data_IF_254811757459
#
_entry.id   IF_254811757459
#
_cell.length_a   1.000
_cell.length_b   1.000
_cell.length_c   1.000
_cell.angle_alpha   90.00
_cell.angle_beta   90.00
_cell.angle_gamma   90.00
#
_symmetry.space_group_name_H-M   'P 1'
#
loop_
_entity.id
_entity.type
_entity.pdbx_description
1 polymer ?
#
# COMPACT_ATOMS: atom_id res chain seq x y z
N UNK A 1 -9.03 4.02 -13.65
CA UNK A 1 -8.87 4.67 -12.33
C UNK A 1 -10.15 5.35 -12.06
N UNK A 2 -10.78 6.28 -12.56
CA UNK A 2 -11.64 6.33 -11.44
C UNK A 2 -12.79 5.93 -10.89
N UNK A 3 -12.95 5.47 -11.13
CA UNK A 3 -14.20 4.45 -10.88
C UNK A 3 -13.97 3.28 -9.55
N UNK A 4 -12.45 3.28 -9.44
CA UNK A 4 -11.95 2.76 -8.52
C UNK A 4 -11.70 3.90 -7.28
N UNK A 5 -11.22 4.50 -7.49
CA UNK A 5 -10.73 5.92 -6.44
C UNK A 5 -12.20 5.69 -5.61
N UNK A 6 -13.27 6.26 -6.27
CA UNK A 6 -14.85 6.31 -5.76
C UNK A 6 -14.98 5.00 -4.81
N UNK A 7 -14.42 3.80 -4.64
CA UNK A 7 -14.75 2.70 -3.85
C UNK A 7 -14.04 2.59 -2.50
N UNK A 8 -12.87 3.26 -2.64
CA UNK A 8 -11.46 3.35 -0.68
C UNK A 8 -11.57 4.71 -0.95
N UNK A 9 -11.52 4.51 0.82
CA UNK A 9 -11.33 6.21 1.35
C UNK A 9 -9.47 6.09 1.43
N UNK A 10 -9.43 7.09 1.17
CA UNK A 10 -7.71 7.32 0.65
C UNK A 10 -7.37 8.13 2.12
N UNK A 11 -6.31 7.89 2.50
CA UNK A 11 -5.75 7.96 3.89
C UNK A 11 -3.94 7.50 4.04
N UNK A 12 -3.41 8.93 4.27
CA UNK A 12 -1.74 8.99 4.16
C UNK A 12 -1.71 9.00 5.84
N UNK A 13 -0.83 8.34 6.19
CA UNK A 13 -0.27 8.28 7.12
C UNK A 13 1.36 9.31 7.22
N UNK A 14 1.18 10.29 8.01
CA UNK A 14 2.88 10.94 7.99
C UNK A 14 3.31 10.80 9.71
N UNK A 15 2.81 9.90 10.25
CA UNK A 15 3.61 10.22 11.68
C UNK A 15 3.11 8.49 12.27
N UNK A 16 3.52 7.81 12.87
CA UNK A 16 2.64 6.65 13.17
C UNK A 16 2.99 6.42 14.59
N UNK A 17 4.47 7.10 15.20
CA UNK A 17 5.39 6.74 16.23
C UNK A 17 3.97 6.07 17.59
N UNK A 18 2.44 6.62 17.29
CA UNK A 18 1.59 5.49 18.45
C UNK A 18 0.36 5.00 17.91
N UNK A 19 0.64 4.22 16.05
CA UNK A 19 0.03 3.29 16.01
C UNK A 19 0.28 2.15 16.23
N UNK A 20 -0.43 1.03 16.17
CA UNK A 20 -0.12 -0.77 16.57
C UNK A 20 0.45 -0.64 15.16
N UNK A 21 2.06 -1.20 15.22
CA UNK A 21 2.96 -1.27 14.10
C UNK A 21 2.70 -3.23 13.78
N UNK A 22 2.42 -3.78 15.23
CA UNK A 22 2.34 -5.20 14.75
C UNK A 22 1.03 -5.71 14.27
N UNK A 23 0.11 -4.53 13.71
CA UNK A 23 -1.19 -5.04 12.90
C UNK A 23 -0.46 -5.12 11.24
N UNK A 24 0.62 -4.55 10.96
CA UNK A 24 0.96 -4.75 9.33
C UNK A 24 2.22 -5.67 9.23
N UNK A 25 2.44 -5.96 8.17
CA UNK A 25 3.61 -6.62 7.75
C UNK A 25 4.04 -5.55 6.50
N UNK A 26 5.17 -5.22 7.60
CA UNK A 26 6.55 -4.29 6.48
C UNK A 26 7.37 -5.19 5.83
N UNK A 27 7.32 -4.44 4.78
CA UNK A 27 9.21 -5.15 4.14
C UNK A 27 9.75 -3.52 4.67
N UNK A 28 10.41 -3.61 5.74
CA UNK A 28 11.73 -2.19 6.04
C UNK A 28 12.54 -1.82 4.66
N UNK A 29 12.93 -2.40 3.92
CA UNK A 29 13.44 -1.59 2.60
C UNK A 29 12.71 -0.84 1.67
N UNK A 30 10.98 -0.50 1.58
CA UNK A 30 10.81 0.25 0.80
C UNK A 30 10.58 1.84 1.55
N UNK A 31 10.34 2.56 0.27
CA UNK A 31 10.17 4.09 0.72
C UNK A 31 8.68 4.34 0.80
N UNK A 32 8.15 3.18 0.07
CA UNK A 32 6.56 3.53 0.05
C UNK A 32 5.91 2.73 0.42
N UNK A 33 4.38 2.35 1.01
CA UNK A 33 3.97 1.07 0.88
C UNK A 33 2.67 1.60 0.89
N UNK A 34 1.69 0.90 0.55
CA UNK A 34 0.07 0.86 0.60
C UNK A 34 -0.32 -0.41 1.03
N UNK A 35 -1.62 -0.60 2.20
CA UNK A 35 -2.00 -1.36 2.63
C UNK A 35 -3.87 -1.24 2.41
N UNK A 36 -4.73 -2.58 1.94
CA UNK A 36 -5.99 -2.08 1.53
C UNK A 36 -6.16 -3.02 2.57
N UNK A 37 -7.32 -2.45 3.57
CA UNK A 37 -7.90 -2.51 4.67
C UNK A 37 -9.12 -2.20 4.84
N UNK A 38 -10.33 -2.95 5.73
CA UNK A 38 -10.90 -2.52 6.29
C UNK A 38 -11.39 -2.07 7.71
N UNK A 39 -12.14 -1.41 8.01
CA UNK A 39 -11.94 -0.85 8.90
C UNK A 39 -12.58 -1.85 10.97
N UNK A 40 -12.68 -2.58 10.33
CA UNK A 40 -12.30 -4.16 11.29
C UNK A 40 -10.98 -4.34 11.04
N UNK A 41 -9.82 -3.94 11.12
CA UNK A 41 -8.67 -4.20 10.60
C UNK A 41 -8.08 -5.63 10.00
N UNK A 42 -9.27 -5.38 9.07
CA UNK A 42 -9.11 -7.00 8.01
C UNK A 42 -7.62 -6.51 6.85
N UNK A 43 -6.76 -7.28 6.52
CA UNK A 43 -6.09 -6.72 5.62
C UNK A 43 -6.27 -7.37 4.44
N UNK A 44 -6.79 -6.67 3.12
CA UNK A 44 -6.80 -7.54 2.45
C UNK A 44 -5.99 -7.83 1.12
N UNK A 45 -4.43 -7.00 1.35
CA UNK A 45 -3.36 -7.07 0.33
C UNK A 45 -2.53 -5.90 0.78
N UNK A 46 -1.31 -5.81 0.04
CA UNK A 46 -0.62 -4.32 0.07
C UNK A 46 0.44 -4.56 -1.10
N UNK A 47 0.70 -3.17 -1.67
CA UNK A 47 1.35 -2.73 -2.79
C UNK A 47 2.63 -2.04 -2.67
N UNK A 48 3.59 -1.87 -2.85
CA UNK A 48 4.98 -1.44 -2.73
C UNK A 48 6.04 -2.51 -2.75
N UNK A 49 6.64 -2.60 -3.52
CA UNK A 49 7.40 -4.00 -3.37
C UNK A 49 9.34 -3.28 -4.00
N UNK A 50 10.28 -3.81 -3.78
CA UNK A 50 11.91 -3.30 -4.14
C UNK A 50 12.49 -4.49 -5.08
N UNK A 51 12.83 -3.94 -6.08
CA UNK A 51 14.10 -5.02 -6.88
C UNK A 51 15.01 -4.79 -6.42
N UNK A 52 16.29 -5.02 -6.58
CA UNK A 52 18.00 -4.35 -6.41
C UNK A 52 18.09 -2.67 -6.59
N UNK A 53 18.87 -2.77 -6.01
CA UNK A 53 19.00 -1.10 -5.39
C UNK A 53 19.22 -0.23 -6.93
N UNK A 54 19.36 -0.50 -7.97
CA UNK A 54 19.57 0.29 -9.28
C UNK A 54 18.08 0.08 -9.47
N UNK A 55 16.84 -0.15 -9.36
CA UNK A 55 15.83 0.49 -10.02
C UNK A 55 14.52 0.19 -8.54
N UNK A 56 14.74 0.96 -7.96
CA UNK A 56 14.03 0.94 -6.94
C UNK A 56 12.42 1.26 -7.48
N UNK A 57 11.52 2.17 -8.22
CA UNK A 57 10.83 2.44 -8.64
C UNK A 57 10.22 1.46 -9.68
N UNK A 58 10.91 0.87 -9.85
CA UNK A 58 10.45 0.05 -11.52
C UNK A 58 9.21 -0.55 -11.43
N UNK A 59 8.66 -1.42 -10.33
CA UNK A 59 7.90 -1.73 -9.28
C UNK A 59 6.68 -1.13 -8.37
N UNK A 60 7.02 0.06 -8.45
CA UNK A 60 6.06 1.04 -7.84
C UNK A 60 5.24 1.98 -9.04
N UNK A 61 4.43 1.01 -9.98
CA UNK A 61 3.61 1.41 -11.38
C UNK A 61 2.07 1.68 -10.84
N UNK A 62 1.27 3.35 -11.49
CA UNK A 62 0.07 3.60 -11.28
C UNK A 62 -0.65 2.05 -11.57
N UNK A 63 -0.53 1.00 -12.71
CA UNK A 63 -0.90 0.32 -13.19
C UNK A 63 -0.91 -0.70 -12.42
N UNK A 64 0.30 -0.96 -11.79
CA UNK A 64 0.51 -2.15 -10.55
C UNK A 64 -0.74 -1.79 -9.12
N UNK A 65 -0.64 -0.41 -8.67
CA UNK A 65 -1.27 0.34 -8.14
C UNK A 65 -2.68 -0.45 -8.31
N UNK A 66 -3.40 0.28 -9.43
CA UNK A 66 -4.88 -0.01 -9.98
C UNK A 66 -4.73 -1.55 -10.14
N UNK A 67 -4.07 -2.09 -10.01
CA UNK A 67 -4.42 -3.98 -10.58
C UNK A 67 -4.68 -4.23 -8.69
N UNK A 68 -3.87 -3.68 -8.12
CA UNK A 68 -3.61 -4.55 -6.64
C UNK A 68 -5.16 -3.68 -5.43
N UNK A 69 -5.36 -2.68 -6.38
CA UNK A 69 -6.88 -1.87 -5.75
C UNK A 69 -8.25 -3.05 -6.54
N UNK A 70 -7.76 -3.49 -7.47
CA UNK A 70 -9.02 -4.68 -8.05
C UNK A 70 -8.84 -5.75 -7.78
N UNK A 71 -8.00 -6.04 -6.90
CA UNK A 71 -7.77 -7.28 -6.05
C UNK A 71 -8.12 -7.32 -4.62
N UNK A 72 -8.37 -5.92 -4.45
CA UNK A 72 -8.53 -6.03 -2.84
C UNK A 72 -10.47 -5.68 -2.49
#
# INVERSE_FOLDING_TARGET
MSELIDKFVFVRLIKVNRLDLSLFQFDYDLTFAVFFMNADKTIYGRYGTRSSVEDAEKHMTTEGLAKSMQAA
#
